data_IF_103358165015
#
_entry.id   IF_103358165015
#
_cell.length_a   1.000
_cell.length_b   1.000
_cell.length_c   1.000
_cell.angle_alpha   90.00
_cell.angle_beta   90.00
_cell.angle_gamma   90.00
#
_symmetry.space_group_name_H-M   'P 1'
#
loop_
_entity.id
_entity.type
_entity.pdbx_description
1 polymer ?
#
# COMPACT_ATOMS: atom_id res chain seq x y z
N UNK A 1 -21.69 2.25 -23.82
CA UNK A 1 -21.06 2.60 -24.25
C UNK A 1 -19.95 2.82 -23.39
N UNK A 2 -20.40 4.28 -22.68
CA UNK A 2 -19.67 5.02 -21.68
C UNK A 2 -18.95 4.42 -20.49
N UNK A 3 -19.97 3.38 -20.27
CA UNK A 3 -19.26 2.31 -18.79
C UNK A 3 -18.56 1.12 -19.09
N UNK A 4 -17.98 1.22 -20.47
CA UNK A 4 -17.04 0.37 -20.70
C UNK A 4 -16.02 0.85 -21.00
N UNK A 5 -16.00 2.22 -21.91
CA UNK A 5 -14.30 2.59 -22.16
C UNK A 5 -13.91 2.51 -20.78
N UNK A 6 -14.48 3.51 -19.53
CA UNK A 6 -14.13 3.73 -18.30
C UNK A 6 -13.38 2.43 -17.61
N UNK A 7 -13.84 1.21 -18.03
CA UNK A 7 -13.43 -0.24 -17.30
C UNK A 7 -11.97 -0.32 -18.01
N UNK A 8 -11.79 -0.43 -19.42
CA UNK A 8 -10.46 -0.71 -20.08
C UNK A 8 -9.68 0.60 -19.83
N UNK A 9 -9.85 1.54 -19.63
CA UNK A 9 -8.90 2.91 -18.61
C UNK A 9 -8.14 2.17 -17.56
N UNK A 10 -8.97 1.63 -16.66
CA UNK A 10 -8.89 1.12 -15.47
C UNK A 10 -8.39 -0.11 -14.96
N UNK A 11 -8.16 -0.60 -16.13
CA UNK A 11 -7.15 -2.45 -15.91
C UNK A 11 -6.19 -2.40 -15.42
N UNK A 12 -5.02 -1.28 -15.69
CA UNK A 12 -3.46 -1.29 -15.21
C UNK A 12 -3.83 -1.39 -13.37
N UNK A 13 -4.61 -0.93 -12.74
CA UNK A 13 -5.12 -1.20 -11.42
C UNK A 13 -5.11 -2.46 -10.41
N UNK A 14 -5.56 -3.32 -11.72
CA UNK A 14 -5.75 -5.04 -11.28
C UNK A 14 -7.03 -5.54 -10.17
N UNK A 15 -7.53 -6.68 -10.18
CA UNK A 15 -8.11 -7.38 -9.34
C UNK A 15 -7.14 -8.30 -8.55
N UNK A 16 -7.85 -8.30 -7.22
CA UNK A 16 -7.68 -9.15 -6.45
C UNK A 16 -8.87 -9.88 -5.47
N UNK A 17 -8.55 -10.70 -4.79
CA UNK A 17 -9.52 -11.54 -3.91
C UNK A 17 -9.76 -9.96 -2.58
N UNK A 18 -11.24 -9.76 -2.43
CA UNK A 18 -11.31 -9.14 -1.67
C UNK A 18 -11.21 -9.28 0.04
N UNK A 19 -10.70 -8.37 0.52
CA UNK A 19 -10.77 -8.32 2.11
C UNK A 19 -12.27 -7.55 3.06
N UNK A 20 -12.27 -8.06 3.83
CA UNK A 20 -12.49 -9.70 4.14
C UNK A 20 -12.69 -10.78 3.12
N UNK A 21 -11.82 -11.46 3.08
CA UNK A 21 -11.80 -13.24 2.35
C UNK A 21 -13.60 -13.43 2.24
N UNK A 22 -14.64 -13.52 1.71
CA UNK A 22 -15.76 -13.72 1.55
C UNK A 22 -15.93 -14.52 0.27
N UNK A 23 -17.30 -15.58 0.34
CA UNK A 23 -17.32 -16.12 -0.13
C UNK A 23 -19.08 -15.96 -0.83
N UNK A 24 -19.77 -15.87 -1.99
CA UNK A 24 -21.12 -15.39 -2.52
C UNK A 24 -21.89 -17.11 -2.09
N UNK A 25 -23.09 -16.50 -1.80
CA UNK A 25 -23.71 -17.58 -0.92
C UNK A 25 -24.63 -18.64 -2.30
N UNK A 26 -24.84 -17.92 -3.37
CA UNK A 26 -25.52 -18.10 -4.59
C UNK A 26 -24.86 -18.79 -5.25
N UNK A 27 -23.32 -19.13 -5.89
CA UNK A 27 -22.49 -19.68 -6.80
C UNK A 27 -20.99 -20.42 -6.27
N UNK A 28 -21.16 -20.08 -4.80
CA UNK A 28 -20.23 -20.45 -3.89
C UNK A 28 -18.39 -20.00 -4.23
N UNK A 29 -18.45 -18.49 -5.12
CA UNK A 29 -17.27 -18.71 -5.67
C UNK A 29 -16.63 -16.96 -4.70
N UNK A 30 -15.36 -17.13 -4.84
CA UNK A 30 -14.25 -16.38 -4.21
C UNK A 30 -14.91 -14.66 -4.65
N UNK A 31 -15.49 -13.90 -3.25
CA UNK A 31 -15.00 -12.07 -3.67
C UNK A 31 -13.99 -11.79 -4.57
N UNK A 32 -14.23 -10.58 -5.48
CA UNK A 32 -12.93 -10.23 -6.35
C UNK A 32 -13.30 -8.52 -5.59
N UNK A 33 -12.37 -7.79 -5.25
CA UNK A 33 -12.03 -6.15 -5.68
C UNK A 33 -11.62 -6.10 -6.81
N UNK A 34 -11.84 -5.27 -6.76
CA UNK A 34 -11.25 -4.31 -8.41
C UNK A 34 -11.01 -2.72 -8.22
N UNK A 35 -9.84 -2.54 -9.00
CA UNK A 35 -9.28 -1.29 -9.30
C UNK A 35 -8.92 -0.49 -7.95
N UNK A 36 -9.91 0.62 -7.95
CA UNK A 36 -9.90 1.42 -6.27
C UNK A 36 -10.04 0.86 -5.29
N UNK A 37 -11.22 -0.14 -5.32
CA UNK A 37 -11.76 -0.79 -4.22
C UNK A 37 -10.66 -1.96 -3.80
N UNK A 38 -9.76 -2.59 -4.76
CA UNK A 38 -8.66 -3.69 -4.29
C UNK A 38 -7.72 -2.73 -3.77
N UNK A 39 -7.07 -1.35 -3.66
CA UNK A 39 -6.09 -0.39 -3.28
C UNK A 39 -6.36 -0.13 -1.82
N UNK A 40 -7.86 0.61 -2.11
CA UNK A 40 -8.44 0.82 -0.77
C UNK A 40 -8.33 -0.48 0.54
N UNK A 41 -8.49 -1.30 0.10
CA UNK A 41 -8.34 -2.61 0.71
C UNK A 41 -7.25 -3.12 1.21
N UNK A 42 -6.23 -3.00 0.14
CA UNK A 42 -4.87 -3.14 0.38
C UNK A 42 -4.33 -2.17 1.42
N UNK A 43 -4.79 -0.70 1.31
CA UNK A 43 -4.26 0.17 2.33
C UNK A 43 -4.50 -0.24 3.64
N UNK A 44 -5.78 -0.40 3.59
CA UNK A 44 -6.62 -1.31 4.96
C UNK A 44 -5.38 -1.97 5.57
N UNK A 45 -5.27 -3.49 4.95
CA UNK A 45 -4.24 -4.47 5.48
C UNK A 45 -3.24 -3.80 5.74
N UNK A 46 -2.07 -3.13 5.03
CA UNK A 46 -1.19 -2.57 5.18
C UNK A 46 -0.95 -1.83 6.12
N UNK A 47 -1.75 -1.39 6.60
CA UNK A 47 -2.05 -0.13 7.91
C UNK A 47 -2.34 -1.11 9.04
N UNK A 48 -3.37 -2.26 9.25
CA UNK A 48 -3.70 -3.08 10.41
C UNK A 48 -2.75 -4.34 10.13
N UNK A 49 -1.73 -4.51 9.35
CA UNK A 49 -0.92 -5.37 9.74
C UNK A 49 0.41 -4.83 10.49
N UNK A 50 0.23 -5.57 11.26
CA UNK A 50 2.42 -5.57 12.18
C UNK A 50 3.07 -5.94 11.64
N UNK A 51 4.68 -5.25 11.56
CA UNK A 51 5.75 -5.43 11.22
C UNK A 51 6.28 -7.25 11.75
N UNK A 52 6.95 -8.12 11.01
CA UNK A 52 7.16 -9.61 11.52
C UNK A 52 5.85 -10.16 11.15
N UNK A 53 4.37 -10.21 11.27
CA UNK A 53 3.40 -11.08 11.19
C UNK A 53 3.34 -11.50 10.00
N UNK A 54 3.67 -11.50 8.88
CA UNK A 54 3.60 -12.10 7.58
C UNK A 54 4.99 -12.67 7.35
N UNK A 55 4.72 -14.13 7.39
CA UNK A 55 5.69 -15.31 6.98
C UNK A 55 6.55 -14.71 5.82
N UNK A 56 7.89 -14.74 6.08
CA UNK A 56 9.03 -14.70 5.27
C UNK A 56 9.01 -13.16 4.52
N UNK A 57 8.17 -12.45 5.07
CA UNK A 57 8.05 -10.68 4.33
C UNK A 57 7.73 -10.06 5.61
N UNK A 58 9.18 -9.94 6.58
CA UNK A 58 9.43 -9.08 8.18
C UNK A 58 8.90 -7.91 8.09
N UNK A 59 9.44 -7.59 6.87
CA UNK A 59 9.23 -5.58 6.56
C UNK A 59 7.68 -5.41 5.87
N UNK A 60 6.85 -6.19 5.64
CA UNK A 60 5.39 -5.87 5.51
C UNK A 60 4.56 -5.36 6.72
N UNK A 61 3.62 -4.50 6.18
CA UNK A 61 3.05 -3.74 7.41
C UNK A 61 2.69 -2.37 7.74
N UNK A 62 2.22 -1.71 8.57
CA UNK A 62 2.14 -0.28 8.91
C UNK A 62 2.94 -0.43 9.96
N UNK A 63 2.80 -1.03 11.02
CA UNK A 63 3.69 -1.38 12.17
C UNK A 63 2.41 0.02 12.87
N UNK A 64 1.43 0.39 12.99
CA UNK A 64 0.83 1.24 13.84
C UNK A 64 0.96 1.09 15.64
N UNK A 65 0.82 -0.09 15.45
CA UNK A 65 0.61 -0.86 17.14
C UNK A 65 1.40 -0.33 17.88
N UNK A 66 2.77 0.38 17.63
CA UNK A 66 4.47 0.46 17.73
C UNK A 66 4.02 1.67 18.85
N UNK A 67 3.10 2.51 18.32
CA UNK A 67 1.99 4.03 18.84
C UNK A 67 1.49 4.02 20.12
N UNK A 68 0.57 2.67 20.02
CA UNK A 68 -0.41 2.52 21.02
C UNK A 68 0.29 3.12 22.41
N UNK A 69 -0.36 3.45 23.37
CA UNK A 69 0.53 4.04 24.51
C UNK A 69 1.49 5.08 24.54
N UNK A 70 1.87 5.46 23.51
CA UNK A 70 2.90 6.72 23.72
C UNK A 70 2.02 7.86 24.10
N UNK A 71 2.41 9.17 24.38
CA UNK A 71 2.17 10.73 24.73
C UNK A 71 1.47 10.97 23.30
N UNK A 72 0.07 11.89 23.51
CA UNK A 72 -0.26 12.36 22.40
C UNK A 72 0.08 14.00 22.07
N UNK A 73 1.12 13.88 21.51
CA UNK A 73 1.70 15.17 21.09
C UNK A 73 2.17 15.37 19.88
N UNK A 74 2.55 16.49 18.94
CA UNK A 74 2.95 16.85 18.14
C UNK A 74 4.25 16.34 17.45
N UNK A 75 4.52 15.58 17.97
CA UNK A 75 5.91 14.39 17.75
C UNK A 75 5.25 13.14 17.46
N UNK A 76 4.38 12.58 17.90
CA UNK A 76 3.59 11.07 17.55
C UNK A 76 3.09 11.48 16.53
N UNK A 77 2.37 12.68 16.18
CA UNK A 77 2.32 13.19 14.83
C UNK A 77 2.74 12.81 13.61
N UNK A 78 4.12 13.72 13.98
CA UNK A 78 5.05 13.41 12.68
C UNK A 78 5.76 11.90 12.45
N UNK A 79 5.28 11.11 13.82
CA UNK A 79 6.01 9.79 13.87
C UNK A 79 5.17 8.86 13.08
N UNK A 80 4.11 8.87 13.11
CA UNK A 80 2.63 8.70 12.78
C UNK A 80 2.46 8.75 10.94
N UNK A 81 2.80 9.69 10.63
CA UNK A 81 2.28 10.49 9.15
C UNK A 81 4.24 9.93 8.55
N UNK A 82 5.19 9.99 9.03
CA UNK A 82 6.05 9.32 8.66
C UNK A 82 5.67 7.94 8.77
N UNK A 83 5.39 7.04 9.58
CA UNK A 83 5.21 5.49 9.17
C UNK A 83 3.87 4.95 8.10
N UNK A 84 3.51 6.13 8.30
CA UNK A 84 2.13 5.85 7.33
C UNK A 84 2.34 5.86 5.90
N UNK A 85 3.64 6.84 5.38
CA UNK A 85 4.36 7.25 4.23
C UNK A 85 5.14 5.94 4.23
N UNK A 86 6.15 6.13 4.54
CA UNK A 86 6.99 4.79 4.12
C UNK A 86 6.45 3.51 4.21
N UNK A 87 5.04 3.21 5.36
CA UNK A 87 4.71 1.67 4.90
C UNK A 87 4.13 1.68 3.20
N UNK A 88 3.08 2.58 3.05
CA UNK A 88 2.24 2.88 1.67
C UNK A 88 3.68 2.58 0.54
N UNK A 89 4.54 3.85 1.06
CA UNK A 89 6.04 3.83 -0.23
C UNK A 89 6.09 2.24 -0.78
N UNK A 90 6.48 1.45 0.06
CA UNK A 90 6.94 0.14 0.06
C UNK A 90 6.29 -0.81 0.04
N UNK A 91 4.91 -0.73 0.40
CA UNK A 91 3.85 -1.97 0.02
C UNK A 91 2.81 -1.88 -1.35
N UNK A 92 2.42 -0.21 -1.44
CA UNK A 92 1.60 0.08 -2.41
C UNK A 92 1.97 0.66 -3.84
N UNK A 93 2.66 0.29 -4.67
CA UNK A 93 3.05 0.96 -5.52
C UNK A 93 1.91 1.47 -6.69
N UNK A 94 0.74 1.28 -6.42
CA UNK A 94 -0.36 1.12 -7.35
C UNK A 94 -0.88 3.27 -6.89
N UNK A 95 -0.17 3.67 -5.81
CA UNK A 95 -0.35 4.50 -5.66
C UNK A 95 0.59 5.55 -5.12
N UNK A 96 0.32 6.96 -5.18
CA UNK A 96 1.95 7.75 -4.58
C UNK A 96 1.21 8.91 -3.62
N UNK A 97 1.45 9.04 -2.27
CA UNK A 97 1.27 9.55 -0.91
C UNK A 97 1.33 10.74 -1.35
N UNK A 98 0.25 11.85 -0.99
CA UNK A 98 1.00 13.17 -1.07
C UNK A 98 0.25 14.14 -0.07
N UNK A 99 -0.35 13.34 0.43
CA UNK A 99 -0.74 13.75 2.14
C UNK A 99 -0.62 13.01 3.31
N UNK A 100 -0.59 13.19 4.53
CA UNK A 100 -0.72 12.59 6.05
C UNK A 100 -0.53 13.13 7.09
N UNK A 101 -2.18 13.70 7.37
CA UNK A 101 -2.72 14.26 8.30
C UNK A 101 -3.39 13.30 9.32
N UNK A 102 -2.51 14.03 10.70
CA UNK A 102 -2.62 13.29 11.67
C UNK A 102 -3.56 13.81 12.64
N UNK A 103 -4.79 13.62 13.23
CA UNK A 103 -5.71 14.19 14.13
C UNK A 103 -5.68 13.58 15.36
N UNK A 104 -5.79 14.68 16.47
CA UNK A 104 -6.68 13.75 17.32
C UNK A 104 -7.86 14.11 17.77
N UNK A 105 -8.81 13.73 17.40
CA UNK A 105 -10.29 13.68 17.50
C UNK A 105 -11.26 13.58 19.13
N UNK A 106 -10.55 12.58 19.69
CA UNK A 106 -10.11 12.73 21.20
C UNK A 106 -8.99 11.89 22.27
N UNK A 107 -8.63 13.04 22.97
CA UNK A 107 -7.02 13.03 23.85
C UNK A 107 -7.66 12.18 25.12
N UNK A 108 -8.89 11.97 25.12
CA UNK A 108 -9.27 11.56 26.62
C UNK A 108 -9.72 9.75 26.34
N UNK A 109 -10.06 9.68 25.33
CA UNK A 109 -10.63 8.70 24.54
C UNK A 109 -9.33 7.69 23.74
N UNK A 110 -8.45 8.56 23.18
CA UNK A 110 -7.42 7.60 22.79
C UNK A 110 -7.41 7.51 21.52
N UNK A 111 -8.71 8.47 20.48
CA UNK A 111 -8.76 8.23 19.19
C UNK A 111 -8.13 9.19 18.47
N UNK A 112 -6.96 8.57 17.08
CA UNK A 112 -6.23 9.16 16.63
C UNK A 112 -7.03 9.16 15.13
N UNK A 113 -6.93 10.12 14.46
CA UNK A 113 -7.42 9.74 12.88
C UNK A 113 -6.32 10.04 11.83
N UNK A 114 -6.30 9.22 10.86
CA UNK A 114 -5.43 9.28 10.19
C UNK A 114 -6.07 9.85 8.23
N UNK A 115 -5.47 10.87 7.94
CA UNK A 115 -6.02 11.38 6.52
C UNK A 115 -5.65 11.11 5.62
N UNK A 116 -5.41 10.02 4.84
CA UNK A 116 -4.69 9.93 3.75
C UNK A 116 -5.22 10.66 2.46
N UNK A 117 -4.38 11.60 1.82
CA UNK A 117 -4.19 12.04 0.59
C UNK A 117 -3.06 11.32 -0.29
N UNK A 118 -3.90 10.81 -1.39
CA UNK A 118 -2.79 10.10 -2.28
C UNK A 118 -3.51 10.10 -4.14
N UNK A 119 -2.75 9.82 -4.85
CA UNK A 119 -2.93 9.97 -5.92
C UNK A 119 -3.27 8.36 -6.71
N UNK A 120 -3.41 8.01 -8.07
CA UNK A 120 -3.34 6.73 -8.39
C UNK A 120 -2.39 6.88 -9.57
N UNK A 121 -1.58 5.84 -9.46
CA UNK A 121 -0.26 6.13 -10.64
C UNK A 121 -0.55 5.68 -12.02
N UNK A 122 -1.02 6.35 -13.07
CA UNK A 122 -1.28 5.61 -14.16
C UNK A 122 0.02 5.43 -14.82
N UNK A 123 0.39 3.60 -14.62
CA UNK A 123 1.63 3.09 -15.28
C UNK A 123 1.08 2.39 -15.63
N UNK A 124 0.72 3.04 -17.51
CA UNK A 124 1.17 1.73 -18.02
C UNK A 124 2.38 2.19 -19.21
N UNK A 125 3.38 2.35 -18.52
CA UNK A 125 4.49 2.47 -18.94
C UNK A 125 5.45 0.34 -18.52
N UNK A 126 6.13 0.14 -20.14
CA UNK A 126 6.92 -1.18 -20.01
C UNK A 126 8.41 -0.53 -20.42
N UNK A 127 8.46 -0.61 -19.41
CA UNK A 127 10.03 -0.32 -19.25
C UNK A 127 10.68 -1.32 -19.02
N UNK A 128 11.66 -1.24 -20.09
CA UNK A 128 13.01 -2.41 -20.39
C UNK A 128 13.86 -2.06 -19.87
N UNK A 129 14.77 -1.90 -19.10
CA UNK A 129 16.31 -2.07 -18.54
C UNK A 129 17.37 -3.22 -18.76
N UNK A 130 18.56 -2.91 -19.94
CA UNK A 130 19.04 -4.10 -19.63
C UNK A 130 20.35 -3.16 -19.06
N UNK A 131 20.91 -3.77 -17.92
CA UNK A 131 21.86 -3.51 -16.95
C UNK A 131 23.46 -4.38 -17.59
N UNK A 132 23.77 -3.58 -18.49
CA UNK A 132 25.52 -3.88 -18.84
C UNK A 132 26.10 -4.55 -17.69
N UNK A 133 26.29 -5.64 -16.84
CA UNK A 133 26.94 -6.18 -15.94
C UNK A 133 28.27 -7.11 -16.74
N UNK A 134 29.46 -6.88 -16.89
CA UNK A 134 30.64 -7.33 -17.30
C UNK A 134 31.61 -7.03 -16.07
N UNK A 135 32.02 -7.82 -15.69
CA UNK A 135 33.35 -8.08 -14.56
C UNK A 135 34.37 -7.68 -15.86
N UNK A 136 35.17 -7.17 -15.93
CA UNK A 136 36.22 -6.93 -17.07
C UNK A 136 37.36 -7.81 -15.93
N UNK A 137 37.20 -8.99 -15.94
CA UNK A 137 38.68 -9.82 -15.43
C UNK A 137 39.73 -10.01 -16.59
N UNK A 138 40.74 -9.28 -16.30
CA UNK A 138 41.36 -9.02 -17.56
C UNK A 138 42.12 -10.59 -18.23
N UNK A 139 42.59 -10.30 -19.65
CA UNK A 139 44.07 -10.86 -19.95
C UNK A 139 43.10 -12.37 -21.02
N UNK A 140 43.73 -12.01 -22.12
CA UNK A 140 44.44 -12.89 -23.07
C UNK A 140 45.06 -12.56 -24.18
N UNK A 141 46.56 -12.88 -23.90
CA UNK A 141 47.55 -12.36 -24.94
C UNK A 141 47.11 -13.16 -26.37
N UNK A 142 47.15 -12.71 -27.44
CA UNK A 142 48.02 -12.75 -28.75
C UNK A 142 47.96 -11.43 -29.14
#
# INVERSE_FOLDING_TARGET
MEKEINKIDRHFLGSGWSFPVTFSVGNHQLNISAYEENIKESIDIILQTRHGERCMEGGFGGGLQQFLFKKMDETLKGEIAEAVSYALLYNEPRITVTDVDVQFRDVRGGVIEILLGYMYNQTNTRHNYVFPFYINEGTNLI
#
